data_IF_399928031088
#
_entry.id   IF_399928031088
#
_cell.length_a   1.000
_cell.length_b   1.000
_cell.length_c   1.000
_cell.angle_alpha   90.00
_cell.angle_beta   90.00
_cell.angle_gamma   90.00
#
_symmetry.space_group_name_H-M   'P 1'
#
loop_
_entity.id
_entity.type
_entity.pdbx_description
1 polymer ?
#
# COMPACT_ATOMS: atom_id res chain seq x y z
N UNK A 1 8.61 17.58 -6.10
CA UNK A 1 9.94 17.83 -6.00
C UNK A 1 10.37 19.06 -5.09
N UNK A 2 11.39 19.40 -4.21
CA UNK A 2 11.76 20.31 -4.15
C UNK A 2 12.69 20.69 -4.68
N UNK A 3 13.17 21.48 -5.42
CA UNK A 3 14.18 21.46 -6.78
C UNK A 3 15.45 22.05 -5.73
N UNK A 4 15.67 22.17 -4.55
CA UNK A 4 16.86 23.30 -3.86
C UNK A 4 17.83 22.38 -3.17
N UNK A 5 17.62 21.27 -2.86
CA UNK A 5 18.96 20.21 -2.12
C UNK A 5 19.48 19.43 -3.01
N UNK A 6 20.66 19.86 -3.25
CA UNK A 6 21.68 18.70 -3.50
C UNK A 6 22.18 17.63 -3.22
N UNK A 7 20.81 16.82 -2.21
CA UNK A 7 20.65 15.34 -1.07
C UNK A 7 20.18 14.35 -1.84
N UNK A 8 20.55 13.33 -1.36
CA UNK A 8 20.04 12.37 -1.78
C UNK A 8 18.62 12.09 -1.15
N UNK A 9 17.59 12.41 -1.90
CA UNK A 9 16.19 11.36 -1.18
C UNK A 9 15.59 10.02 -1.09
N UNK A 10 16.39 9.20 -0.22
CA UNK A 10 16.16 8.13 -0.01
C UNK A 10 14.63 7.68 -0.14
N UNK A 11 13.71 8.52 0.11
CA UNK A 11 12.30 7.54 0.40
C UNK A 11 12.28 6.45 0.91
N UNK A 12 12.41 6.71 2.28
CA UNK A 12 12.28 5.46 3.26
C UNK A 12 11.06 5.03 3.63
N UNK A 13 10.20 5.97 4.09
CA UNK A 13 8.91 6.03 3.86
C UNK A 13 7.95 5.78 2.75
N UNK A 14 8.34 6.88 1.66
CA UNK A 14 7.78 6.66 0.49
C UNK A 14 8.76 6.74 -0.54
N UNK A 15 9.01 5.55 -1.36
CA UNK A 15 8.46 3.82 -0.59
C UNK A 15 8.56 3.08 -0.35
N UNK A 16 10.07 3.10 0.03
CA UNK A 16 10.70 1.91 0.27
C UNK A 16 10.46 1.16 1.38
N UNK A 17 8.93 1.45 2.38
CA UNK A 17 8.71 1.06 3.64
C UNK A 17 7.23 0.31 2.71
N UNK A 18 6.22 0.30 1.79
CA UNK A 18 5.39 -0.40 1.12
C UNK A 18 6.12 -1.71 0.53
N UNK A 19 7.29 -1.49 -0.05
CA UNK A 19 8.13 -2.68 -0.64
C UNK A 19 8.84 -3.46 0.17
N UNK A 20 9.17 -3.17 1.33
CA UNK A 20 9.69 -4.14 2.14
C UNK A 20 8.60 -4.90 2.47
N UNK A 21 7.21 -4.17 3.14
CA UNK A 21 6.59 -5.02 3.62
C UNK A 21 6.01 -6.30 2.44
N UNK A 22 5.94 -5.84 1.29
CA UNK A 22 5.10 -6.56 0.43
C UNK A 22 6.73 -7.65 -0.28
N UNK A 23 7.54 -7.66 0.38
CA UNK A 23 8.63 -8.29 0.17
C UNK A 23 8.74 -9.80 1.15
N UNK A 24 8.24 -9.00 2.65
CA UNK A 24 8.35 -9.61 3.47
C UNK A 24 7.05 -10.45 3.76
N UNK A 25 5.80 -10.52 2.60
CA UNK A 25 4.58 -10.39 2.93
C UNK A 25 4.72 -11.58 1.74
N UNK A 26 5.32 -11.39 0.09
CA UNK A 26 5.62 -12.85 -0.21
C UNK A 26 6.28 -14.16 0.41
N UNK A 27 7.49 -13.58 1.11
CA UNK A 27 7.98 -14.29 1.97
C UNK A 27 7.13 -15.72 3.09
N UNK A 28 6.48 -14.95 3.43
CA UNK A 28 4.93 -15.41 3.96
C UNK A 28 4.18 -16.25 2.78
N UNK A 29 3.76 -15.94 2.34
CA UNK A 29 3.04 -16.08 1.19
C UNK A 29 3.34 -17.64 0.30
N UNK A 30 4.85 -17.19 -0.37
CA UNK A 30 5.42 -18.51 -1.04
C UNK A 30 5.53 -20.04 0.14
N UNK A 31 5.06 -20.22 1.50
CA UNK A 31 5.12 -21.33 2.60
C UNK A 31 3.97 -21.82 2.83
N UNK A 32 2.73 -20.96 2.28
CA UNK A 32 1.70 -21.29 2.51
C UNK A 32 0.77 -21.87 1.11
N UNK A 33 -0.18 -22.45 1.43
CA UNK A 33 -0.95 -23.09 0.22
C UNK A 33 -2.26 -22.26 0.27
N UNK A 34 -1.87 -21.35 -0.85
CA UNK A 34 -2.77 -20.22 -1.62
C UNK A 34 -3.49 -21.23 -2.32
N UNK A 35 -5.06 -20.44 -2.09
CA UNK A 35 -5.83 -20.34 -2.90
C UNK A 35 -5.89 -20.04 -4.60
N UNK A 36 -5.48 -18.48 -4.70
CA UNK A 36 -5.36 -17.70 -5.40
C UNK A 36 -4.02 -17.44 -6.17
N UNK A 37 -3.73 -17.19 -7.08
CA UNK A 37 -2.68 -16.55 -7.32
C UNK A 37 -2.23 -15.07 -7.02
N UNK A 38 -0.97 -14.96 -6.31
CA UNK A 38 -0.71 -13.58 -5.46
C UNK A 38 0.17 -12.86 -6.78
N UNK A 39 0.09 -11.84 -7.15
CA UNK A 39 1.18 -11.06 -8.03
C UNK A 39 1.66 -10.13 -7.33
N UNK A 40 3.27 -9.75 -6.57
CA UNK A 40 3.76 -9.02 -6.43
C UNK A 40 4.37 -7.69 -7.17
N UNK A 41 3.91 -6.43 -7.41
CA UNK A 41 4.50 -5.62 -8.31
C UNK A 41 5.15 -4.29 -7.51
N UNK A 42 5.99 -3.32 -7.91
CA UNK A 42 6.88 -2.82 -7.55
C UNK A 42 6.69 -1.42 -8.51
N UNK A 43 5.84 -0.72 -8.73
CA UNK A 43 5.51 0.42 -9.92
C UNK A 43 6.78 1.54 -9.96
N UNK A 44 7.04 1.80 -11.03
CA UNK A 44 7.98 2.91 -11.33
C UNK A 44 7.06 3.94 -11.33
N UNK A 45 7.56 5.42 -11.16
CA UNK A 45 7.26 6.66 -11.73
C UNK A 45 5.38 7.19 -11.19
N UNK A 46 5.79 6.41 -10.01
CA UNK A 46 4.39 7.04 -9.31
C UNK A 46 4.12 8.29 -8.98
N UNK A 47 5.06 9.17 -8.65
CA UNK A 47 5.06 10.79 -8.29
C UNK A 47 5.55 11.24 -9.61
N UNK A 48 5.77 10.97 -10.82
CA UNK A 48 5.23 11.26 -12.28
C UNK A 48 3.79 10.93 -12.90
N UNK A 49 3.06 10.75 -11.80
CA UNK A 49 1.16 10.63 -12.13
C UNK A 49 1.36 9.29 -12.89
N UNK A 50 1.40 8.19 -12.02
CA UNK A 50 1.34 6.56 -11.79
C UNK A 50 1.15 6.21 -13.44
N UNK A 51 2.69 6.50 -13.94
CA UNK A 51 2.76 6.04 -14.71
C UNK A 51 3.00 4.42 -15.07
N UNK A 52 3.58 4.04 -14.35
CA UNK A 52 3.85 2.02 -14.14
C UNK A 52 2.66 1.59 -13.83
N UNK A 53 1.72 2.04 -13.00
CA UNK A 53 0.85 1.46 -12.69
C UNK A 53 -0.26 1.19 -13.71
N UNK A 54 -0.32 2.96 -14.28
CA UNK A 54 -1.17 3.34 -15.66
C UNK A 54 -0.93 2.39 -16.88
N UNK A 55 0.61 1.76 -17.03
CA UNK A 55 1.16 1.65 -17.77
C UNK A 55 0.73 -0.17 -17.87
N UNK A 56 0.92 -0.58 -16.48
CA UNK A 56 0.68 -2.01 -15.94
C UNK A 56 -0.92 -2.52 -17.51
N UNK A 57 -2.16 -1.66 -16.58
CA UNK A 57 -2.96 -1.79 -16.80
C UNK A 57 -3.86 -1.84 -18.17
N UNK A 58 -3.00 -1.30 -18.56
CA UNK A 58 -3.11 -0.92 -20.11
C UNK A 58 -2.61 -1.63 -21.09
N UNK A 59 -1.27 -2.60 -20.51
CA UNK A 59 -0.23 -3.40 -21.42
C UNK A 59 -0.83 -4.69 -21.76
N UNK A 60 -1.86 -4.92 -21.43
CA UNK A 60 -2.26 -6.85 -21.57
C UNK A 60 -1.33 -7.71 -21.27
N UNK A 61 -0.69 -7.61 -20.10
CA UNK A 61 0.78 -8.30 -19.53
C UNK A 61 -0.08 -9.16 -18.82
N UNK A 62 -1.44 -9.10 -18.27
CA UNK A 62 -2.04 -9.89 -17.70
C UNK A 62 -3.70 -9.31 -18.32
N UNK A 63 -4.61 -10.61 -17.78
CA UNK A 63 -6.19 -9.89 -18.12
C UNK A 63 -6.71 -9.35 -16.54
N UNK A 64 -6.81 -8.00 -16.84
CA UNK A 64 -7.05 -7.29 -15.15
C UNK A 64 -8.21 -7.39 -14.99
N UNK A 65 -9.16 -8.26 -15.60
CA UNK A 65 -10.44 -8.66 -15.20
C UNK A 65 -10.41 -9.76 -13.96
N UNK A 66 -9.66 -10.51 -14.26
CA UNK A 66 -9.28 -11.43 -13.20
C UNK A 66 -8.59 -11.24 -12.09
N UNK A 67 -8.36 -9.83 -11.56
CA UNK A 67 -7.91 -9.21 -10.69
C UNK A 67 -8.84 -9.27 -9.57
N UNK A 68 -8.80 -10.03 -8.45
CA UNK A 68 -9.92 -9.87 -7.61
C UNK A 68 -10.08 -8.39 -6.43
N UNK A 69 -9.16 -8.11 -6.56
CA UNK A 69 -8.59 -7.31 -5.43
C UNK A 69 -6.81 -6.88 -5.91
N UNK A 70 -6.72 -5.25 -5.88
CA UNK A 70 -5.78 -4.64 -5.44
C UNK A 70 -5.15 -4.15 -4.66
N UNK A 71 -4.17 -4.72 -4.12
CA UNK A 71 -3.96 -4.55 -2.12
C UNK A 71 -2.71 -3.31 -2.39
N UNK A 72 -2.59 -2.09 -1.78
CA UNK A 72 -1.60 -0.69 -2.17
C UNK A 72 -0.87 -0.52 -0.71
N UNK A 73 0.14 -0.49 -1.09
CA UNK A 73 1.21 -0.25 0.17
C UNK A 73 1.78 0.51 -0.43
N UNK A 74 1.72 2.14 0.46
CA UNK A 74 1.89 3.59 0.44
C UNK A 74 1.98 4.28 1.65
N UNK A 75 3.62 4.68 1.68
CA UNK A 75 3.95 5.04 3.15
C UNK A 75 3.28 4.41 4.64
N UNK A 76 3.73 3.09 4.86
CA UNK A 76 3.43 2.28 5.79
C UNK A 76 4.21 2.24 6.74
N UNK A 77 5.11 2.97 6.46
CA UNK A 77 6.77 3.01 7.81
C UNK A 77 6.38 3.56 8.79
N UNK A 78 5.81 4.96 9.17
CA UNK A 78 5.53 5.94 10.00
C UNK A 78 4.28 5.69 10.50
N UNK A 79 4.23 4.59 10.94
CA UNK A 79 2.74 4.24 12.20
C UNK A 79 3.08 4.95 13.20
N UNK A 80 1.90 5.96 13.80
CA UNK A 80 1.88 6.92 15.28
C UNK A 80 1.50 5.94 16.80
N UNK A 81 1.63 6.55 17.51
CA UNK A 81 1.80 5.82 18.48
C UNK A 81 0.45 5.28 19.22
N UNK A 82 -0.65 6.08 18.65
CA UNK A 82 -2.37 5.88 18.53
C UNK A 82 -2.62 4.39 17.67
N UNK A 83 -1.61 4.33 16.79
CA UNK A 83 -1.49 2.84 15.84
C UNK A 83 -2.84 2.89 14.83
N UNK A 84 -3.30 4.02 14.55
CA UNK A 84 -4.35 4.10 13.70
C UNK A 84 -3.64 3.53 12.56
N UNK A 85 -4.09 3.06 11.56
CA UNK A 85 -4.03 2.74 10.29
C UNK A 85 -5.12 2.68 9.07
N UNK A 86 -4.66 4.15 8.23
CA UNK A 86 -6.05 4.25 7.30
C UNK A 86 -5.90 3.10 6.47
N UNK A 87 -7.39 2.77 5.77
CA UNK A 87 -7.53 1.67 4.81
C UNK A 87 -8.34 2.88 3.98
N UNK A 88 -8.05 2.71 2.42
CA UNK A 88 -8.96 3.71 1.27
C UNK A 88 -10.09 2.36 0.72
N UNK A 89 -10.65 2.65 0.19
CA UNK A 89 -11.04 1.45 -1.08
C UNK A 89 -12.32 0.23 0.08
N UNK A 90 -12.87 0.63 1.26
CA UNK A 90 -13.41 -0.16 1.69
C UNK A 90 -15.00 -0.81 1.07
N UNK A 91 -15.30 0.22 0.12
CA UNK A 91 -16.73 -0.02 -0.17
C UNK A 91 -16.18 -0.10 -2.02
N UNK A 92 -15.18 -0.67 -2.21
CA UNK A 92 -15.03 -0.98 -3.73
C UNK A 92 -15.38 -2.60 -4.11
N UNK A 93 -15.58 -3.39 -3.53
CA UNK A 93 -15.88 -5.08 -3.76
C UNK A 93 -16.98 -5.25 -2.82
N UNK A 94 -17.85 -5.73 -2.73
CA UNK A 94 -18.95 -6.36 -2.27
C UNK A 94 -18.26 -7.24 -0.93
N UNK A 95 -19.11 -6.73 0.07
CA UNK A 95 -18.76 -6.56 1.51
C UNK A 95 -17.48 -6.71 1.97
N UNK A 96 -16.67 -6.04 1.19
CA UNK A 96 -15.35 -5.89 1.77
C UNK A 96 -14.90 -5.32 3.22
N UNK A 97 -15.90 -4.07 3.16
CA UNK A 97 -15.69 -3.44 4.64
C UNK A 97 -15.74 -4.52 5.54
N UNK A 98 -17.25 -5.57 5.40
CA UNK A 98 -17.35 -6.33 6.54
C UNK A 98 -15.92 -7.50 6.71
N UNK A 99 -15.93 -7.62 5.52
CA UNK A 99 -14.82 -8.85 5.84
C UNK A 99 -13.81 -7.94 6.37
N UNK A 100 -12.65 -6.86 6.31
CA UNK A 100 -12.07 -6.32 6.95
C UNK A 100 -11.87 -6.03 8.30
N UNK A 101 -13.56 -5.66 8.96
CA UNK A 101 -13.87 -5.73 9.91
C UNK A 101 -14.22 -6.85 11.18
N UNK A 102 -14.75 -7.89 10.13
CA UNK A 102 -14.45 -9.11 10.96
C UNK A 102 -12.60 -9.50 11.05
N UNK A 103 -12.19 -9.92 10.13
CA UNK A 103 -10.50 -9.95 9.72
C UNK A 103 -9.57 -9.23 10.47
N UNK A 104 -10.03 -7.72 10.85
CA UNK A 104 -9.05 -7.07 12.00
C UNK A 104 -9.48 -7.25 12.89
N UNK A 105 -10.49 -7.63 13.40
CA UNK A 105 -10.34 -7.69 14.62
C UNK A 105 -9.85 -8.36 16.05
N UNK A 106 -9.23 -8.92 15.60
CA UNK A 106 -8.33 -9.80 16.59
C UNK A 106 -6.61 -8.56 16.44
N UNK A 107 -6.83 -7.49 15.70
CA UNK A 107 -5.51 -6.67 15.36
C UNK A 107 -4.91 -5.65 16.68
N UNK A 108 -4.05 -5.83 16.94
CA UNK A 108 -3.47 -4.40 17.96
C UNK A 108 -3.56 -2.99 17.21
N UNK A 109 -3.99 -3.29 15.66
CA UNK A 109 -4.55 -1.33 15.08
C UNK A 109 -5.72 -1.34 15.28
N UNK A 110 -6.00 0.03 15.20
CA UNK A 110 -6.67 0.86 15.06
C UNK A 110 -6.87 1.46 13.31
N UNK A 111 -8.26 1.25 12.84
CA UNK A 111 -8.39 1.61 11.94
C UNK A 111 -9.42 2.78 11.13
N UNK A 112 -9.13 3.43 10.60
CA UNK A 112 -9.59 4.64 9.41
C UNK A 112 -10.36 4.14 8.36
N UNK A 113 -11.38 3.69 8.20
CA UNK A 113 -11.73 3.63 7.19
C UNK A 113 -12.46 4.47 5.57
N UNK A 114 -12.04 4.32 4.87
CA UNK A 114 -12.73 5.64 3.97
C UNK A 114 -12.70 4.44 2.68
N UNK A 115 -13.90 4.71 2.37
CA UNK A 115 -15.09 3.87 1.32
C UNK A 115 -14.49 4.32 0.15
N UNK A 116 -13.86 5.44 0.05
CA UNK A 116 -13.44 5.84 -1.76
C UNK A 116 -12.15 4.77 -2.38
N UNK A 117 -12.07 4.25 -3.49
CA UNK A 117 -11.42 3.82 -4.01
C UNK A 117 -10.27 4.32 -5.56
N UNK A 118 -10.27 6.01 -5.12
CA UNK A 118 -9.69 7.27 -6.04
C UNK A 118 -9.14 7.82 -4.80
N UNK A 119 -7.85 7.89 -5.12
CA UNK A 119 -6.93 8.71 -4.25
C UNK A 119 -5.62 8.91 -5.21
N UNK A 120 -4.26 9.70 -4.35
CA UNK A 120 -3.44 9.83 -4.96
C UNK A 120 -2.24 8.87 -4.86
N UNK A 121 -2.60 7.49 -5.17
CA UNK A 121 -1.27 6.38 -5.45
C UNK A 121 -1.93 5.07 -6.61
N UNK A 122 -1.27 4.30 -6.90
CA UNK A 122 -1.10 3.37 -7.86
C UNK A 122 -2.48 2.73 -7.55
N UNK A 123 -3.65 2.21 -6.73
CA UNK A 123 -4.33 2.00 -6.43
C UNK A 123 -5.52 2.45 -7.01
N UNK A 124 -5.54 3.87 -7.45
CA UNK A 124 -6.41 4.66 -8.25
C UNK A 124 -6.20 3.71 -9.63
N UNK A 125 -4.89 3.15 -10.69
CA UNK A 125 -4.91 2.86 -11.54
C UNK A 125 -5.65 1.48 -11.96
N UNK A 126 -5.71 0.71 -11.11
CA UNK A 126 -6.78 -0.08 -11.18
C UNK A 126 -8.26 -0.06 -10.66
N UNK A 127 -8.43 0.96 -9.68
CA UNK A 127 -10.22 1.30 -9.69
C UNK A 127 -11.00 1.77 -10.73
N UNK A 128 -10.54 2.77 -11.47
CA UNK A 128 -11.22 3.15 -12.83
C UNK A 128 -10.97 2.24 -14.12
N UNK A 129 -10.86 1.59 -13.51
CA UNK A 129 -10.63 -0.24 -14.64
C UNK A 129 -11.49 -1.39 -13.62
N UNK A 130 -12.36 -0.63 -13.12
CA UNK A 130 -13.16 -1.27 -12.65
C UNK A 130 -12.71 -2.53 -11.63
N UNK A 131 -11.37 -2.83 -11.14
CA UNK A 131 -10.62 -3.86 -10.13
C UNK A 131 -10.80 -2.83 -8.81
N UNK A 132 -11.95 -4.11 -7.72
CA UNK A 132 -11.36 -3.72 -6.23
C UNK A 132 -10.69 -3.30 -5.70
N UNK A 133 -10.06 -1.99 -4.95
CA UNK A 133 -8.97 -1.75 -4.28
C UNK A 133 -8.85 -1.81 -2.88
N UNK A 134 -7.79 -1.72 -2.15
CA UNK A 134 -7.47 -1.48 -0.92
C UNK A 134 -5.86 -0.40 -0.61
N UNK A 135 -6.40 0.31 -0.27
CA UNK A 135 -4.79 1.34 -0.03
C UNK A 135 -4.93 1.37 1.84
N UNK A 136 -4.00 1.33 1.99
CA UNK A 136 -3.04 1.06 3.46
C UNK A 136 -2.01 2.07 3.42
N UNK A 137 -1.84 3.40 4.72
CA UNK A 137 -1.50 4.24 4.69
C UNK A 137 -1.37 4.85 6.09
N UNK A 138 0.08 4.88 6.46
CA UNK A 138 -0.02 5.40 8.17
C UNK A 138 -0.25 7.12 8.22
N UNK A 139 -0.18 7.65 7.36
CA UNK A 139 -0.37 9.41 7.63
C UNK A 139 0.99 10.10 6.80
N UNK A 140 0.31 11.25 6.92
CA UNK A 140 1.61 12.18 6.35
C UNK A 140 2.60 12.63 7.20
N UNK A 141 4.11 12.97 7.02
CA UNK A 141 4.56 13.44 8.18
C UNK A 141 5.86 15.02 7.31
N UNK A 142 6.57 15.20 8.03
CA UNK A 142 7.07 16.28 7.55
C UNK A 142 8.22 16.09 6.90
N UNK A 143 8.89 14.93 6.84
CA UNK A 143 10.08 14.55 6.03
C UNK A 143 9.33 13.84 4.87
N UNK A 144 8.26 13.68 4.28
CA UNK A 144 7.69 13.67 3.04
C UNK A 144 8.67 14.39 1.94
N UNK A 145 8.55 13.95 0.77
CA UNK A 145 9.38 14.48 -0.37
C UNK A 145 10.33 14.87 0.19
N UNK A 146 11.24 14.68 0.77
CA UNK A 146 12.25 15.60 1.69
C UNK A 146 13.68 14.87 1.59
N UNK A 147 15.08 15.25 1.54
CA UNK A 147 16.18 14.64 2.30
C UNK A 147 16.04 14.14 3.53
N UNK A 148 14.82 14.10 4.00
CA UNK A 148 14.83 13.56 5.79
C UNK A 148 14.30 12.32 6.07
N UNK A 149 13.77 12.19 4.95
CA UNK A 149 12.43 10.38 4.76
C UNK A 149 13.83 9.28 4.86
N UNK A 150 14.20 9.40 5.84
CA UNK A 150 15.74 8.18 6.08
C UNK A 150 14.62 7.08 7.10
N UNK A 151 15.51 6.07 6.76
CA UNK A 151 15.31 4.33 7.05
C UNK A 151 15.18 4.29 9.02
N UNK A 152 16.12 5.35 9.63
CA UNK A 152 16.13 5.36 11.02
C UNK A 152 14.98 5.91 11.72
N UNK A 153 13.49 6.54 10.60
CA UNK A 153 13.26 7.40 11.07
C UNK A 153 11.37 6.43 11.01
N UNK A 154 11.79 5.20 10.49
CA UNK A 154 11.08 4.17 10.08
C UNK A 154 10.22 3.65 11.83
N UNK A 155 8.87 3.25 12.06
CA UNK A 155 8.43 2.83 12.80
C UNK A 155 8.83 0.67 12.76
N UNK A 156 9.95 0.34 12.74
CA UNK A 156 9.66 -0.72 12.34
C UNK A 156 8.43 -1.76 12.91
N UNK A 157 8.39 -1.60 14.53
CA UNK A 157 7.58 -2.07 15.32
C UNK A 157 6.02 -2.08 14.42
N UNK A 158 5.65 -1.13 13.91
CA UNK A 158 4.55 -0.11 12.89
C UNK A 158 4.49 -1.80 12.14
N UNK A 159 5.15 -1.51 11.00
CA UNK A 159 5.55 -1.98 9.87
C UNK A 159 5.63 -3.65 10.16
N UNK A 160 5.81 -4.36 11.12
CA UNK A 160 5.70 -5.29 11.31
C UNK A 160 4.25 -5.37 11.78
N UNK A 161 3.22 -4.85 12.12
CA UNK A 161 1.88 -5.16 12.94
C UNK A 161 1.37 -5.32 11.39
N UNK A 162 1.81 -4.43 10.69
CA UNK A 162 1.10 -4.56 9.20
C UNK A 162 1.24 -5.44 8.25
N UNK A 163 2.38 -5.37 8.42
CA UNK A 163 2.82 -7.16 7.71
C UNK A 163 1.90 -8.08 8.36
N UNK A 164 1.63 -8.50 9.44
CA UNK A 164 1.41 -9.48 10.36
C UNK A 164 -0.30 -8.84 10.00
N UNK A 165 -1.08 -8.27 10.17
CA UNK A 165 -2.22 -8.04 9.38
C UNK A 165 -2.28 -8.36 8.15
N UNK A 166 -1.76 -8.33 7.35
CA UNK A 166 -1.95 -8.83 5.66
C UNK A 166 -1.78 -9.99 5.31
N UNK A 167 -0.91 -10.70 6.30
CA UNK A 167 -0.36 -12.17 6.46
C UNK A 167 -1.18 -13.60 6.42
#
# INVERSE_FOLDING_TARGET
>A
RRPHLDEIHNGADDNASGVSIMIELAKVFIKNKNKRSILFVAFGAEEMGLIGSKYFVNSNLIDISQIQIMINLDMVGKLKDEKVLSVSGTKTGVDLEKYLTESFNESKLDFAFDAKGYGPSDHSSFYVNDVPVLSFFTGGHNDYHTPFDDYDKLNYFGMNLIKDLLS
#
